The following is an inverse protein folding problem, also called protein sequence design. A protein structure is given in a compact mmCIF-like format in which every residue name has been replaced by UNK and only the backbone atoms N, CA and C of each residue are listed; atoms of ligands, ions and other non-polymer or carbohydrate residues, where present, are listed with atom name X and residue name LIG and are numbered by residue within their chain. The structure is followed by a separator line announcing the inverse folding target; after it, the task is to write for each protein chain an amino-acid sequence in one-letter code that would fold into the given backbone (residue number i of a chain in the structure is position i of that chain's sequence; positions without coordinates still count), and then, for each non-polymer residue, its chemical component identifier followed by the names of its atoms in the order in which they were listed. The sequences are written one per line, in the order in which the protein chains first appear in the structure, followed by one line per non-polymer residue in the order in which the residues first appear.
data_IF_904244057916
#
_entry.id   IF_904244057916
#
_cell.length_a   1.000
_cell.length_b   1.000
_cell.length_c   1.000
_cell.angle_alpha   90.00
_cell.angle_beta   90.00
_cell.angle_gamma   90.00
#
_symmetry.space_group_name_H-M   'P 1'
#
loop_
_entity.id
_entity.type
_entity.pdbx_description
1 polymer ?
#
# COMPACT_ATOMS: atom_id res chain seq x y z
N UNK A 1 -44.39 3.92 1.79
CA UNK A 1 -43.21 3.90 0.75
C UNK A 1 -41.91 4.89 1.79
N UNK A 2 -41.05 4.25 2.13
CA UNK A 2 -39.82 5.13 3.07
C UNK A 2 -39.29 4.34 3.77
N UNK A 3 -38.33 3.44 2.77
CA UNK A 3 -37.62 2.68 3.70
C UNK A 3 -36.57 1.66 2.70
N UNK A 4 -36.56 2.05 1.51
CA UNK A 4 -35.19 1.55 0.77
C UNK A 4 -34.23 2.69 0.34
N UNK A 5 -34.28 3.66 0.74
CA UNK A 5 -33.12 4.79 0.16
C UNK A 5 -31.87 4.44 1.60
N UNK A 6 -32.58 4.08 2.74
CA UNK A 6 -30.92 3.93 3.94
C UNK A 6 -29.98 3.15 3.43
N UNK A 7 -30.31 2.03 2.02
CA UNK A 7 -29.46 0.70 2.17
C UNK A 7 -28.41 1.15 1.38
N UNK A 8 -28.72 2.38 0.72
CA UNK A 8 -27.18 2.55 -0.64
C UNK A 8 -26.02 3.39 -0.15
N UNK A 9 -26.31 3.55 0.96
CA UNK A 9 -24.92 4.97 1.42
C UNK A 9 -23.39 3.74 2.56
N UNK A 10 -23.47 2.55 2.21
CA UNK A 10 -22.43 2.14 2.77
C UNK A 10 -21.86 0.53 2.17
N UNK A 11 -21.84 1.21 0.73
CA UNK A 11 -20.36 0.16 -0.03
C UNK A 11 -19.47 1.59 -0.11
N UNK A 12 -19.24 2.11 0.55
CA UNK A 12 -17.65 3.23 1.23
C UNK A 12 -16.45 2.34 0.49
N UNK A 13 -15.59 1.88 -0.77
CA UNK A 13 -15.26 1.51 -1.14
C UNK A 13 -14.20 1.62 -0.48
N UNK A 14 -13.26 0.73 0.17
CA UNK A 14 -12.05 0.96 1.24
C UNK A 14 -11.11 1.12 0.77
N UNK A 15 -10.88 2.09 -0.39
CA UNK A 15 -9.70 1.73 -1.45
C UNK A 15 -8.44 2.90 -0.37
N UNK A 16 -7.62 2.53 0.21
CA UNK A 16 -6.31 3.38 0.94
C UNK A 16 -5.21 4.28 -0.09
N UNK A 17 -5.13 3.14 -0.28
CA UNK A 17 -3.27 3.10 -0.96
C UNK A 17 -3.40 1.82 -1.81
N UNK A 18 -4.33 1.42 -2.65
CA UNK A 18 -4.09 0.68 -3.39
C UNK A 18 -4.06 1.81 -4.93
N UNK A 19 -3.25 1.50 -6.09
CA UNK A 19 -3.13 2.49 -6.49
C UNK A 19 -4.08 2.64 -8.01
N UNK A 20 -4.67 3.95 -8.50
CA UNK A 20 -5.89 3.75 -9.16
C UNK A 20 -6.56 3.92 -8.62
N UNK A 21 -7.42 4.47 -7.33
CA UNK A 21 -8.77 4.65 -6.61
C UNK A 21 -8.46 5.60 -5.48
N UNK A 22 -7.74 6.85 -6.24
CA UNK A 22 -7.90 8.21 -5.97
C UNK A 22 -7.02 8.73 -6.73
N UNK A 23 -7.18 10.37 -6.40
CA UNK A 23 -5.98 11.55 -6.97
C UNK A 23 -4.91 11.84 -6.12
N UNK A 24 -4.39 11.16 -4.75
CA UNK A 24 -3.56 11.86 -4.14
C UNK A 24 -1.82 10.56 -4.68
N UNK A 25 -1.20 10.90 -4.09
CA UNK A 25 0.19 10.28 -4.10
C UNK A 25 0.70 9.87 -2.58
N UNK A 26 0.59 8.39 -2.30
CA UNK A 26 1.05 8.18 -1.10
C UNK A 26 2.69 7.40 -1.36
N UNK A 27 3.63 7.65 0.32
CA UNK A 27 4.76 6.94 0.32
C UNK A 27 4.09 6.12 1.58
N UNK A 28 4.93 5.18 1.43
CA UNK A 28 5.02 3.96 2.30
C UNK A 28 6.37 2.90 2.39
N UNK A 29 7.28 3.14 4.01
CA UNK A 29 8.46 3.10 3.76
C UNK A 29 8.20 1.42 4.80
N UNK A 30 9.06 0.15 4.61
CA UNK A 30 8.80 -0.65 5.34
C UNK A 30 10.13 -1.02 5.81
N UNK A 31 10.37 -0.80 7.35
CA UNK A 31 11.47 -1.26 7.47
C UNK A 31 11.81 -2.72 7.88
N UNK A 32 13.00 -3.73 7.76
CA UNK A 32 13.28 -4.80 7.77
C UNK A 32 13.95 -4.89 8.98
N UNK A 33 14.12 -5.80 9.89
CA UNK A 33 15.31 -5.77 10.56
C UNK A 33 16.29 -6.49 10.62
N UNK A 34 16.96 -6.95 9.22
CA UNK A 34 18.09 -7.59 8.78
C UNK A 34 19.23 -7.24 7.74
N UNK A 35 19.81 -7.02 7.83
CA UNK A 35 20.95 -7.00 6.81
C UNK A 35 20.69 -6.60 5.77
N UNK A 36 20.92 -5.57 4.63
CA UNK A 36 21.03 -5.40 3.25
C UNK A 36 21.57 -6.47 2.33
N UNK A 37 20.92 -7.73 1.43
CA UNK A 37 21.77 -7.95 0.52
C UNK A 37 20.90 -7.68 -0.70
N UNK A 38 21.53 -7.74 -1.86
CA UNK A 38 20.68 -8.00 -3.57
C UNK A 38 19.34 -9.04 -3.21
N UNK A 39 20.17 -10.20 -2.70
CA UNK A 39 18.68 -11.34 -2.29
C UNK A 39 17.65 -10.78 -1.61
N UNK A 40 17.86 -10.48 -0.37
CA UNK A 40 17.12 -10.17 0.41
C UNK A 40 15.87 -8.94 -0.43
N UNK A 41 16.66 -7.99 -0.53
CA UNK A 41 16.12 -6.88 -1.32
C UNK A 41 15.28 -7.33 -2.79
N UNK A 42 15.71 -8.52 -3.45
CA UNK A 42 14.61 -8.54 -4.26
C UNK A 42 13.43 -9.85 -3.50
N UNK A 43 14.05 -10.27 -2.87
CA UNK A 43 12.74 -11.38 -2.10
C UNK A 43 11.62 -10.14 -1.43
N UNK A 44 11.86 -9.50 -0.38
CA UNK A 44 11.11 -8.33 0.17
C UNK A 44 10.62 -7.17 -0.73
N UNK A 45 10.91 -6.56 -1.82
CA UNK A 45 10.33 -6.33 -2.99
C UNK A 45 9.26 -7.05 -3.92
N UNK A 46 9.37 -8.51 -4.05
CA UNK A 46 8.54 -9.20 -3.98
C UNK A 46 7.19 -9.25 -3.35
N UNK A 47 7.24 -9.32 -1.97
CA UNK A 47 6.76 -9.84 -0.87
C UNK A 47 5.64 -8.69 -0.82
N UNK A 48 6.72 -7.44 -0.69
CA UNK A 48 5.39 -5.78 -0.41
C UNK A 48 4.53 -5.96 -1.96
N UNK A 49 5.06 -6.23 -2.48
CA UNK A 49 4.08 -6.35 -4.28
C UNK A 49 3.52 -7.72 -4.67
N UNK A 50 3.22 -8.59 -3.86
CA UNK A 50 2.62 -9.41 -3.67
C UNK A 50 1.42 -9.41 -2.52
N UNK A 51 1.92 -8.83 -1.88
CA UNK A 51 0.66 -8.14 -1.06
C UNK A 51 -0.13 -6.99 -1.50
N UNK A 52 0.47 -6.28 -2.07
CA UNK A 52 -0.35 -5.26 -2.90
C UNK A 52 -1.10 -5.65 -4.00
N UNK A 53 -0.72 -6.55 -4.25
CA UNK A 53 -1.67 -7.65 -5.89
C UNK A 53 -2.62 -8.20 -4.76
N UNK A 54 -2.32 -8.96 -4.00
CA UNK A 54 -3.53 -9.78 -3.20
C UNK A 54 -4.92 -9.07 -2.53
N UNK A 55 -3.95 -7.45 -2.44
CA UNK A 55 -5.15 -6.33 -1.60
C UNK A 55 -6.25 -6.56 -3.06
N UNK A 56 -5.30 -5.57 -3.44
CA UNK A 56 -6.09 -5.00 -4.93
C UNK A 56 -6.81 -5.97 -5.35
N UNK A 57 -7.04 -7.32 -5.56
CA UNK A 57 -7.47 -8.08 -6.54
C UNK A 57 -8.64 -9.35 -5.09
N UNK A 58 -7.81 -9.95 -4.07
CA UNK A 58 -9.12 -10.63 -3.48
C UNK A 58 -9.60 -9.41 -2.52
N UNK A 59 -9.05 -8.55 -2.04
CA UNK A 59 -10.20 -7.84 -0.84
C UNK A 59 -10.92 -6.51 -1.61
N UNK A 60 -10.56 -6.44 -2.98
CA UNK A 60 -11.08 -5.20 -3.45
C UNK A 60 -11.56 -4.87 -5.11
N UNK A 61 -11.52 -6.39 -4.87
CA UNK A 61 -12.04 -6.82 -6.74
C UNK A 61 -11.28 -5.95 -7.94
N UNK A 62 -10.33 -5.19 -7.87
CA UNK A 62 -9.80 -4.89 -8.86
C UNK A 62 -7.94 -5.11 -9.57
N UNK A 63 -8.02 -4.93 -10.69
CA UNK A 63 -7.18 -5.51 -11.15
C UNK A 63 -5.56 -4.43 -10.64
N UNK A 64 -4.77 -4.84 -10.64
CA UNK A 64 -3.00 -4.44 -10.21
C UNK A 64 -2.99 -3.58 -11.62
N UNK A 65 -2.22 -2.53 -11.69
CA UNK A 65 -1.48 -1.88 -12.24
C UNK A 65 -0.32 -1.32 -11.69
N UNK A 66 1.01 -2.54 -11.98
CA UNK A 66 1.95 -2.02 -11.75
C UNK A 66 2.82 -0.64 -12.44
N UNK A 67 2.56 0.39 -13.25
CA UNK A 67 2.77 1.53 -13.28
C UNK A 67 1.90 2.85 -12.11
N UNK A 68 1.20 1.91 -11.34
CA UNK A 68 0.99 3.20 -10.48
C UNK A 68 1.70 2.88 -9.12
N UNK A 69 2.06 1.73 -9.20
CA UNK A 69 3.36 1.25 -7.82
C UNK A 69 5.28 1.25 -8.29
N UNK A 70 5.93 2.26 -7.36
CA UNK A 70 7.02 1.96 -8.18
C UNK A 70 7.86 1.57 -6.50
N UNK A 71 8.34 0.04 -6.58
CA UNK A 71 8.75 -0.66 -5.33
C UNK A 71 10.17 -1.00 -5.24
N UNK A 72 11.06 -0.19 -4.48
CA UNK A 72 12.81 -0.22 -3.99
C UNK A 72 13.04 0.46 -3.06
N UNK A 73 13.97 -1.68 -2.66
CA UNK A 73 14.33 -1.58 -1.79
C UNK A 73 16.02 -0.99 -1.40
N UNK A 74 16.15 -0.18 -0.44
CA UNK A 74 17.86 0.24 -0.23
C UNK A 74 18.34 -0.26 1.14
N UNK A 75 19.18 0.05 0.92
CA UNK A 75 20.55 -0.28 2.61
C UNK A 75 20.13 1.40 3.38
N UNK A 76 19.52 1.21 4.81
CA UNK A 76 19.60 2.08 5.76
C UNK A 76 20.45 1.80 6.61
N UNK A 77 21.71 2.10 7.18
CA UNK A 77 22.49 1.80 8.40
C UNK A 77 22.46 0.44 8.32
N UNK A 78 23.12 -0.28 6.74
CA UNK A 78 23.25 -1.74 7.00
C UNK A 78 21.77 -2.37 6.62
N UNK A 79 20.79 -2.38 7.24
CA UNK A 79 19.21 -2.45 7.48
C UNK A 79 18.47 -2.31 5.70
N UNK A 80 18.03 -3.28 5.93
CA UNK A 80 16.35 -3.26 4.10
C UNK A 80 15.47 -2.64 4.83
N UNK A 81 15.31 -1.92 3.97
CA UNK A 81 14.58 -0.89 3.86
C UNK A 81 13.42 -0.85 2.78
N UNK A 82 12.63 -0.82 2.56
CA UNK A 82 11.37 -0.89 1.10
C UNK A 82 10.83 0.21 1.08
N UNK A 83 10.82 1.15 0.05
CA UNK A 83 9.83 1.96 -0.10
C UNK A 83 9.40 2.08 -1.46
N UNK A 84 7.68 2.36 -1.17
CA UNK A 84 6.84 2.30 -1.89
C UNK A 84 6.07 3.57 -2.16
N UNK A 85 6.30 3.79 -3.39
CA UNK A 85 5.33 5.34 -4.07
C UNK A 85 4.04 4.48 -5.48
N UNK A 86 2.98 4.85 -4.38
CA UNK A 86 1.93 4.64 -4.76
C UNK A 86 0.90 6.07 -5.45
N UNK A 87 0.94 5.73 -6.67
CA UNK A 87 -0.34 7.39 -6.94
C UNK A 87 -1.73 6.33 -7.42
N UNK A 88 -2.13 7.83 -7.44
CA UNK A 88 -3.88 7.98 -7.72
C UNK A 88 -4.74 6.69 -6.09
N UNK A 89 -4.28 6.97 -5.57
CA UNK A 89 -4.60 6.54 -3.93
C UNK A 89 -5.88 7.58 -3.51
N UNK A 90 -6.33 6.95 -2.49
CA UNK A 90 -7.55 7.50 -1.71
C UNK A 90 -7.08 7.78 -0.26
N UNK A 91 -6.11 8.73 0.01
CA UNK A 91 -5.81 8.58 1.65
C UNK A 91 -6.31 8.70 2.64
N UNK A 92 -8.09 8.74 2.63
CA UNK A 92 -8.84 8.36 3.82
C UNK A 92 -8.83 7.59 4.40
N UNK A 93 -8.35 6.49 3.79
CA UNK A 93 -8.62 5.33 4.21
C UNK A 93 -7.59 4.20 5.01
N UNK A 94 -6.32 5.34 4.89
CA UNK A 94 -4.52 4.85 5.01
C UNK A 94 -4.60 3.90 6.02
N UNK A 95 -5.56 4.06 7.26
CA UNK A 95 -5.13 3.05 8.48
C UNK A 95 -5.94 1.51 8.16
N UNK A 96 -6.99 1.41 7.17
CA UNK A 96 -7.73 0.22 6.98
C UNK A 96 -6.84 -0.38 5.82
N UNK A 97 -6.13 0.10 5.02
CA UNK A 97 -4.95 -0.52 4.21
C UNK A 97 -4.06 -0.76 5.48
N UNK A 98 -3.49 -0.48 6.16
CA UNK A 98 -2.62 -0.48 6.76
C UNK A 98 -2.75 -2.14 7.57
N UNK A 99 -3.55 -2.10 7.96
CA UNK A 99 -4.04 -3.11 8.76
C UNK A 99 -4.60 -4.71 7.75
N UNK A 100 -4.70 -4.89 6.78
CA UNK A 100 -4.34 -5.35 5.53
C UNK A 100 -3.68 -5.92 5.07
N UNK A 101 -2.15 -4.53 5.13
CA UNK A 101 -1.32 -4.89 4.21
C UNK A 101 -0.41 -5.80 5.01
N UNK A 102 -0.22 -5.20 7.10
CA UNK A 102 0.39 -5.69 7.75
C UNK A 102 0.15 -7.33 8.03
N UNK A 103 -1.67 -7.64 7.38
CA UNK A 103 -1.76 -9.52 7.96
C UNK A 103 -1.24 -9.96 6.46
N UNK A 104 -0.72 -9.22 5.42
CA UNK A 104 -0.30 -10.06 3.96
C UNK A 104 1.46 -10.06 4.33
N UNK A 105 2.40 -9.15 4.95
CA UNK A 105 3.33 -8.96 4.91
C UNK A 105 3.75 -9.39 6.06
N UNK A 106 3.25 -9.01 7.28
CA UNK A 106 3.73 -9.82 8.57
C UNK A 106 3.91 -7.85 9.75
N UNK A 107 4.20 -8.05 10.66
CA UNK A 107 4.27 -7.16 11.56
C UNK A 107 5.64 -6.50 11.42
N UNK A 108 6.02 -5.45 10.73
CA UNK A 108 6.82 -4.72 10.63
C UNK A 108 6.96 -3.55 11.25
N UNK A 109 7.76 -2.73 11.08
CA UNK A 109 7.95 -0.68 11.36
C UNK A 109 7.65 -0.36 9.71
N UNK A 110 6.78 0.05 9.76
CA UNK A 110 5.61 1.05 8.61
C UNK A 110 5.65 2.28 8.88
N UNK A 111 6.38 2.83 7.86
CA UNK A 111 6.02 4.72 7.76
C UNK A 111 5.27 4.72 6.61
N UNK A 112 3.98 5.97 6.95
CA UNK A 112 3.36 6.30 5.97
C UNK A 112 2.91 7.87 5.43
N UNK A 113 2.92 8.11 4.37
CA UNK A 113 2.64 9.75 4.19
C UNK A 113 1.87 9.91 3.08
N UNK A 114 0.77 10.35 3.86
CA UNK A 114 -0.92 10.23 2.81
C UNK A 114 -1.50 11.95 3.25
N UNK A 115 -1.96 12.56 2.35
CA UNK A 115 -0.87 12.54 0.77
C UNK A 115 0.06 12.94 1.04
N UNK A 116 1.60 12.39 0.58
CA UNK A 116 2.94 13.03 0.09
C UNK A 116 2.49 14.21 -1.36
N UNK A 117 2.99 15.51 -0.54
CA UNK A 117 3.70 16.12 -1.34
C UNK A 117 4.55 15.98 -2.47
N UNK A 118 3.66 15.87 -3.58
CA UNK A 118 4.66 16.04 -4.92
C UNK A 118 6.33 16.49 -4.89
N UNK A 119 7.19 16.12 -4.52
CA UNK A 119 8.27 17.13 -4.42
C UNK A 119 7.97 17.76 -5.82
N UNK A 120 8.70 19.41 -5.24
CA UNK A 120 9.12 19.97 -6.39
C UNK A 120 10.09 19.63 -7.20
#
# INVERSE_FOLDING_TARGET
MIRFILLFTLIAVVLAFIPGTGEDLGVMTIHFDIPYTALDREHYEDLVKKALINIATHQYQRQYNGEYARINGRSVNDKLVVDVQAMNINCEHENTFLRKFICEIGYYHIDTKCPANTIE
#
